data_IF_810217378540
#
_entry.id   IF_810217378540
#
_cell.length_a   1.000
_cell.length_b   1.000
_cell.length_c   1.000
_cell.angle_alpha   90.00
_cell.angle_beta   90.00
_cell.angle_gamma   90.00
#
_symmetry.space_group_name_H-M   'P 1'
#
loop_
_entity.id
_entity.type
_entity.pdbx_description
1 polymer ?
#
# COMPACT_ATOMS: atom_id res chain seq x y z
N UNK A 1 -34.35 -21.56 3.21
CA UNK A 1 -33.78 -20.60 3.55
C UNK A 1 -34.58 -19.52 3.84
N UNK A 2 -34.42 -18.84 5.27
CA UNK A 2 -35.26 -17.62 6.15
C UNK A 2 -34.83 -16.41 5.00
N UNK A 3 -36.16 -15.86 4.87
CA UNK A 3 -35.44 -14.40 4.15
C UNK A 3 -34.40 -13.55 4.96
N UNK A 4 -34.25 -13.61 6.07
CA UNK A 4 -33.05 -12.90 6.59
C UNK A 4 -32.03 -13.69 6.03
N UNK A 5 -31.56 -14.60 6.12
CA UNK A 5 -30.53 -15.69 5.18
C UNK A 5 -30.29 -14.64 4.38
N UNK A 6 -31.13 -14.89 3.46
CA UNK A 6 -30.92 -14.38 1.70
C UNK A 6 -30.42 -12.82 1.92
N UNK A 7 -30.78 -12.22 2.52
CA UNK A 7 -30.62 -10.66 2.88
C UNK A 7 -29.59 -10.63 3.17
N UNK A 8 -28.83 -11.39 4.38
CA UNK A 8 -27.03 -11.02 4.85
C UNK A 8 -26.74 -11.93 3.85
N UNK A 9 -26.74 -12.85 3.09
CA UNK A 9 -26.02 -13.40 1.73
C UNK A 9 -25.90 -12.49 0.58
N UNK A 10 -26.93 -11.89 0.24
CA UNK A 10 -26.66 -10.58 -0.72
C UNK A 10 -25.57 -9.52 0.29
N UNK A 11 -26.17 -8.96 1.35
CA UNK A 11 -25.32 -8.07 1.33
C UNK A 11 -23.56 -8.30 1.74
N UNK A 12 -23.37 -9.99 1.63
CA UNK A 12 -22.05 -10.03 2.04
C UNK A 12 -21.16 -9.87 0.42
N UNK A 13 -22.35 -10.23 -0.52
CA UNK A 13 -22.26 -10.34 -2.12
C UNK A 13 -21.42 -9.19 -2.30
N UNK A 14 -22.34 -7.58 -2.16
CA UNK A 14 -22.21 -6.51 -2.15
C UNK A 14 -21.02 -6.08 -1.33
N UNK A 15 -20.64 -6.33 -0.19
CA UNK A 15 -19.05 -5.78 0.51
C UNK A 15 -17.76 -6.33 0.08
N UNK A 16 -18.57 -8.06 -0.83
CA UNK A 16 -17.07 -8.34 -1.26
C UNK A 16 -16.66 -7.85 -2.94
N UNK A 17 -18.14 -7.15 -3.39
CA UNK A 17 -17.93 -6.58 -4.79
C UNK A 17 -17.18 -4.90 -4.20
N UNK A 18 -17.81 -4.52 -3.18
CA UNK A 18 -16.99 -3.29 -3.08
C UNK A 18 -15.07 -3.41 -2.37
N UNK A 19 -15.09 -4.76 -2.19
CA UNK A 19 -13.61 -4.74 -2.01
C UNK A 19 -12.85 -5.43 -3.01
N UNK A 20 -13.63 -5.28 -3.89
CA UNK A 20 -13.08 -5.85 -5.09
C UNK A 20 -12.46 -4.82 -5.44
N UNK A 21 -13.56 -3.76 -6.17
CA UNK A 21 -13.57 -2.63 -6.78
C UNK A 21 -12.62 -1.30 -6.29
N UNK A 22 -12.57 -1.82 -4.69
CA UNK A 22 -11.72 -0.77 -4.17
C UNK A 22 -10.13 -0.90 -4.37
N UNK A 23 -9.89 -2.82 -4.74
CA UNK A 23 -8.48 -3.16 -4.74
C UNK A 23 -8.25 -3.26 -6.09
N UNK A 24 -8.86 -3.29 -7.26
CA UNK A 24 -8.44 -2.74 -8.78
C UNK A 24 -8.10 -1.25 -8.50
N UNK A 25 -8.98 -0.41 -8.13
CA UNK A 25 -8.72 1.20 -7.71
C UNK A 25 -7.09 1.26 -7.49
N UNK A 26 -6.48 0.47 -6.40
CA UNK A 26 -5.38 0.47 -6.04
C UNK A 26 -4.67 -0.04 -6.52
N UNK A 27 -4.40 -0.81 -7.71
CA UNK A 27 -4.00 -1.78 -9.11
C UNK A 27 -3.96 -0.25 -10.02
N UNK A 28 -4.88 0.22 -10.10
CA UNK A 28 -4.75 1.40 -11.42
C UNK A 28 -4.29 2.73 -10.82
N UNK A 29 -4.10 3.60 -9.30
CA UNK A 29 -3.28 4.32 -8.48
C UNK A 29 -1.92 4.07 -8.86
N UNK A 30 -1.53 2.48 -8.45
CA UNK A 30 -0.13 1.92 -8.45
C UNK A 30 0.04 2.04 -9.47
N UNK A 31 -0.09 2.04 -10.90
CA UNK A 31 0.32 2.47 -12.39
C UNK A 31 0.51 3.30 -12.13
N UNK A 32 -0.65 4.18 -11.93
CA UNK A 32 -0.46 5.98 -12.19
C UNK A 32 0.63 6.60 -11.45
N UNK A 33 1.12 5.82 -10.33
CA UNK A 33 1.70 6.38 -9.74
C UNK A 33 3.63 5.93 -9.99
N UNK A 34 3.65 5.61 -10.66
CA UNK A 34 5.11 4.89 -11.66
C UNK A 34 4.94 5.51 -12.71
N UNK A 35 4.02 5.94 -13.41
CA UNK A 35 3.97 6.84 -14.24
C UNK A 35 4.45 8.58 -14.00
N UNK A 36 3.62 9.13 -12.75
CA UNK A 36 3.98 10.01 -12.20
C UNK A 36 5.81 9.94 -12.16
N UNK A 37 5.73 9.02 -11.60
CA UNK A 37 7.74 8.77 -10.51
C UNK A 37 8.39 8.95 -12.34
N UNK A 38 8.08 8.28 -13.39
CA UNK A 38 9.02 8.22 -14.44
C UNK A 38 9.32 10.09 -15.22
N UNK A 39 7.76 10.42 -15.02
CA UNK A 39 7.86 11.84 -15.62
C UNK A 39 8.68 12.55 -14.34
N UNK A 40 9.01 12.44 -13.22
CA UNK A 40 9.58 13.15 -12.00
C UNK A 40 8.42 14.15 -11.48
N UNK A 41 7.12 14.21 -11.83
CA UNK A 41 5.74 14.68 -11.32
C UNK A 41 5.21 14.78 -9.99
N UNK A 42 6.27 15.37 -9.00
CA UNK A 42 6.26 15.26 -7.63
C UNK A 42 4.23 15.99 -6.87
N UNK A 43 3.87 16.58 -7.82
CA UNK A 43 2.70 17.16 -7.33
C UNK A 43 1.16 15.77 -7.60
N UNK A 44 1.67 15.46 -8.90
CA UNK A 44 0.60 13.90 -8.91
C UNK A 44 1.07 13.04 -8.18
N UNK A 45 2.33 12.53 -8.07
CA UNK A 45 2.85 11.73 -6.96
C UNK A 45 2.00 11.96 -5.33
N UNK A 46 2.15 13.32 -5.02
CA UNK A 46 1.25 13.37 -4.00
C UNK A 46 -0.27 13.43 -3.93
N UNK A 47 -0.89 13.94 -4.83
CA UNK A 47 -2.03 13.74 -4.95
C UNK A 47 -2.89 12.09 -4.92
N UNK A 48 -1.83 11.26 -5.82
CA UNK A 48 -2.18 9.82 -5.99
C UNK A 48 -2.01 9.47 -4.59
N UNK A 49 -0.79 9.67 -3.69
CA UNK A 49 -0.84 9.48 -2.36
C UNK A 49 -2.25 9.35 -1.35
N UNK A 50 -2.48 10.75 -1.54
CA UNK A 50 -4.17 10.75 -1.07
C UNK A 50 -5.23 10.40 -1.65
N UNK A 51 -5.10 10.30 -2.43
CA UNK A 51 -6.30 8.89 -2.87
C UNK A 51 -5.99 7.55 -2.59
N UNK A 52 -4.97 7.37 -2.78
CA UNK A 52 -4.32 5.50 -2.04
C UNK A 52 -5.03 5.99 -0.61
N UNK A 53 -4.70 6.20 0.12
CA UNK A 53 -5.02 6.81 1.65
C UNK A 53 -6.53 6.77 1.80
N UNK A 54 -7.01 7.38 0.83
CA UNK A 54 -8.88 7.43 0.82
C UNK A 54 -9.34 5.81 0.51
N UNK A 55 -8.64 5.25 -0.75
CA UNK A 55 -9.32 3.79 -1.13
C UNK A 55 -8.79 3.11 0.26
N UNK A 56 -7.64 3.26 1.12
CA UNK A 56 -7.41 1.94 1.90
C UNK A 56 -8.20 2.44 3.15
N UNK A 57 -8.57 3.69 3.52
CA UNK A 57 -9.45 3.45 4.26
C UNK A 57 -11.15 3.18 4.26
N UNK A 58 -11.66 3.10 2.98
CA UNK A 58 -12.86 2.66 2.77
C UNK A 58 -12.58 0.65 2.42
N UNK A 59 -11.61 0.38 2.46
CA UNK A 59 -10.91 -0.97 2.66
C UNK A 59 -10.84 -1.63 3.69
N UNK A 60 -10.52 -0.79 4.62
CA UNK A 60 -10.65 -0.65 5.73
C UNK A 60 -12.16 -0.85 6.72
N UNK A 61 -12.88 -0.15 6.36
CA UNK A 61 -14.27 0.06 6.74
C UNK A 61 -15.02 -0.95 5.97
N UNK A 62 -14.71 -1.10 5.01
CA UNK A 62 -16.40 -2.51 4.33
C UNK A 62 -15.54 -4.04 5.12
N UNK A 63 -13.96 -4.09 5.29
CA UNK A 63 -13.42 -5.30 5.63
C UNK A 63 -14.05 -5.38 7.21
N UNK A 64 -13.99 -4.56 8.09
CA UNK A 64 -14.91 -4.27 9.61
C UNK A 64 -16.06 -4.50 8.84
N UNK A 65 -17.23 -3.90 8.20
CA UNK A 65 -18.41 -4.19 7.87
C UNK A 65 -18.42 -6.07 7.63
N UNK A 66 -17.83 -6.02 6.79
CA UNK A 66 -17.78 -8.13 6.07
C UNK A 66 -17.20 -8.83 7.73
N UNK A 67 -16.74 -8.34 8.48
CA UNK A 67 -15.89 -8.99 10.11
C UNK A 67 -17.39 -9.25 10.67
N UNK A 68 -18.14 -8.26 10.73
CA UNK A 68 -19.15 -8.05 11.33
C UNK A 68 -20.35 -8.76 11.21
N UNK A 69 -20.61 -8.50 9.60
CA UNK A 69 -21.54 -9.01 9.50
C UNK A 69 -21.42 -11.11 8.87
N UNK A 70 -19.82 -11.50 8.56
CA UNK A 70 -20.03 -13.02 8.66
C UNK A 70 -20.22 -13.62 10.83
N UNK A 71 -19.96 -12.35 11.60
CA UNK A 71 -20.14 -13.05 13.05
C UNK A 71 -21.62 -13.07 13.36
N UNK A 72 -22.79 -12.13 12.90
CA UNK A 72 -23.90 -11.86 12.78
C UNK A 72 -24.48 -13.39 12.35
N UNK A 73 -24.00 -13.59 10.62
CA UNK A 73 -25.02 -14.51 10.17
C UNK A 73 -24.02 -16.24 10.89
N UNK A 74 -22.90 -16.40 11.62
CA UNK A 74 -22.44 -17.23 12.34
C UNK A 74 -23.25 -17.41 13.46
N UNK A 75 -23.75 -16.61 14.47
CA UNK A 75 -24.46 -16.81 15.51
C UNK A 75 -26.44 -17.12 14.53
N UNK A 76 -26.72 -16.30 13.97
CA UNK A 76 -27.78 -16.64 13.21
C UNK A 76 -27.70 -18.33 12.70
N UNK A 77 -26.68 -19.32 12.42
CA UNK A 77 -26.71 -20.23 11.57
C UNK A 77 -26.38 -21.02 13.14
N UNK A 78 -26.06 -20.93 14.56
CA UNK A 78 -25.82 -21.20 15.50
C UNK A 78 -24.45 -22.41 15.27
N UNK A 79 -23.52 -21.20 14.84
CA UNK A 79 -22.20 -22.05 14.44
C UNK A 79 -20.96 -21.23 15.52
N UNK A 80 -21.00 -21.50 16.54
CA UNK A 80 -20.12 -21.52 17.83
C UNK A 80 -19.01 -22.06 17.38
N UNK A 81 -17.60 -21.21 17.09
CA UNK A 81 -16.45 -21.36 16.90
C UNK A 81 -15.62 -20.01 17.05
N UNK A 82 -14.58 -19.53 17.56
CA UNK A 82 -13.56 -18.62 17.35
C UNK A 82 -12.95 -18.68 16.12
N UNK A 83 -12.56 -17.37 15.68
CA UNK A 83 -12.55 -17.66 13.73
C UNK A 83 -13.16 -18.00 12.52
N UNK A 84 -14.56 -17.72 12.87
CA UNK A 84 -15.21 -18.30 11.69
C UNK A 84 -14.75 -17.62 10.34
N UNK A 85 -14.48 -18.58 9.67
CA UNK A 85 -14.01 -17.41 8.24
C UNK A 85 -15.00 -17.39 6.93
N UNK A 86 -15.01 -16.78 6.17
CA UNK A 86 -16.18 -16.49 5.22
C UNK A 86 -15.96 -18.32 4.56
N UNK A 87 -15.07 -18.41 4.17
CA UNK A 87 -14.89 -20.14 3.82
C UNK A 87 -15.82 -20.65 4.96
N UNK A 88 -15.88 -20.80 5.74
CA UNK A 88 -16.41 -21.84 6.50
C UNK A 88 -18.11 -21.36 6.90
N UNK A 89 -18.28 -20.11 6.20
CA UNK A 89 -19.99 -19.87 5.95
C UNK A 89 -20.34 -19.86 4.93
N UNK A 90 -19.60 -19.94 3.79
CA UNK A 90 -20.10 -20.42 2.28
C UNK A 90 -20.08 -22.08 2.18
N UNK A 91 -19.35 -22.63 2.87
CA UNK A 91 -19.47 -24.58 3.30
C UNK A 91 -21.02 -24.52 3.74
N UNK A 92 -20.94 -23.94 4.94
CA UNK A 92 -22.22 -23.91 5.68
C UNK A 92 -24.06 -23.57 4.94
N UNK A 93 -24.19 -22.45 4.59
CA UNK A 93 -24.89 -22.28 3.53
C UNK A 93 -24.98 -23.05 2.34
N UNK A 94 -24.39 -23.88 1.35
CA UNK A 94 -24.49 -24.64 0.11
C UNK A 94 -24.96 -23.97 -0.60
N UNK A 95 -25.54 -24.79 -1.78
CA UNK A 95 -26.09 -24.22 -2.75
C UNK A 95 -25.66 -23.15 -3.71
N UNK A 96 -26.48 -22.99 -4.11
CA UNK A 96 -26.05 -21.91 -6.06
C UNK A 96 -24.91 -20.44 -5.27
N UNK A 97 -26.26 -19.70 -4.02
CA UNK A 97 -25.20 -18.49 -2.97
C UNK A 97 -23.77 -18.81 -2.75
N UNK A 98 -23.56 -20.15 -2.45
CA UNK A 98 -22.34 -20.27 -2.15
C UNK A 98 -21.30 -20.26 -2.90
N UNK A 99 -21.59 -21.06 -4.11
CA UNK A 99 -20.65 -21.05 -5.07
C UNK A 99 -20.46 -19.51 -5.84
N UNK A 100 -21.08 -19.06 -6.05
CA UNK A 100 -21.44 -17.34 -6.01
C UNK A 100 -20.37 -17.10 -5.27
N UNK A 101 -20.60 -17.04 -3.95
CA UNK A 101 -19.74 -16.20 -3.25
C UNK A 101 -18.38 -16.75 -3.15
N UNK A 102 -17.97 -18.11 -3.35
CA UNK A 102 -16.76 -18.49 -3.42
C UNK A 102 -16.05 -18.53 -4.56
N UNK A 103 -16.56 -17.77 -5.66
CA UNK A 103 -16.08 -17.08 -6.73
C UNK A 103 -15.56 -15.70 -6.73
N UNK A 104 -16.46 -14.94 -5.80
CA UNK A 104 -16.30 -13.65 -5.45
C UNK A 104 -15.07 -13.57 -4.31
N UNK A 105 -14.93 -14.65 -3.54
CA UNK A 105 -14.31 -14.78 -2.79
C UNK A 105 -12.66 -14.97 -2.86
N UNK A 106 -12.42 -15.93 -3.69
CA UNK A 106 -11.41 -16.03 -4.76
C UNK A 106 -10.70 -15.13 -5.56
N UNK A 107 -11.69 -14.57 -5.94
CA UNK A 107 -11.11 -13.14 -7.11
C UNK A 107 -10.80 -12.00 -6.55
N UNK A 108 -11.27 -11.68 -5.35
CA UNK A 108 -11.18 -10.92 -4.40
C UNK A 108 -9.46 -10.99 -3.71
N UNK A 109 -9.12 -12.48 -3.57
CA UNK A 109 -7.57 -13.06 -2.65
C UNK A 109 -7.11 -12.66 -4.15
N UNK A 110 -7.34 -12.84 -5.18
CA UNK A 110 -6.59 -12.76 -6.94
C UNK A 110 -5.85 -11.59 -7.07
N UNK A 111 -7.15 -10.69 -6.60
CA UNK A 111 -6.94 -8.80 -6.29
C UNK A 111 -5.98 -8.28 -5.62
N UNK A 112 -6.24 -9.42 -4.48
CA UNK A 112 -5.17 -8.69 -2.81
C UNK A 112 -3.80 -8.69 -3.54
N UNK A 113 -3.73 -10.24 -3.76
CA UNK A 113 -2.26 -10.31 -3.97
C UNK A 113 -1.38 -10.21 -4.94
N UNK A 114 -2.57 -9.29 -6.57
CA UNK A 114 -1.73 -8.33 -7.65
C UNK A 114 -1.70 -7.08 -6.84
N UNK A 115 -2.54 -6.60 -6.28
CA UNK A 115 -2.50 -5.17 -5.63
C UNK A 115 -1.05 -5.43 -4.40
N UNK A 116 -0.78 -6.59 -4.23
CA UNK A 116 0.33 -6.58 -2.96
C UNK A 116 1.93 -6.82 -4.00
N UNK A 117 1.73 -7.37 -4.92
CA UNK A 117 2.70 -7.40 -5.74
C UNK A 117 3.26 -6.02 -6.39
N UNK A 118 2.17 -5.50 -7.26
CA UNK A 118 2.26 -3.85 -7.83
C UNK A 118 2.62 -2.78 -6.72
N UNK A 119 2.40 -2.80 -5.66
CA UNK A 119 2.48 -1.97 -4.49
C UNK A 119 4.17 -2.32 -4.19
N UNK A 120 4.54 -3.66 -3.72
CA UNK A 120 5.90 -3.89 -3.85
C UNK A 120 7.13 -3.16 -4.77
N UNK A 121 6.63 -3.34 -6.19
CA UNK A 121 7.34 -3.12 -7.34
C UNK A 121 7.49 -1.18 -7.34
N UNK A 122 5.92 -0.51 -7.06
CA UNK A 122 6.55 0.79 -6.50
C UNK A 122 7.35 1.38 -5.97
N UNK A 123 7.29 0.68 -4.43
CA UNK A 123 8.07 0.72 -3.39
C UNK A 123 9.35 0.14 -3.74
N UNK A 124 9.87 -0.66 -4.30
CA UNK A 124 11.59 -0.34 -4.85
C UNK A 124 12.01 0.25 -5.95
N UNK A 125 11.07 0.90 -6.92
CA UNK A 125 11.06 2.03 -8.10
C UNK A 125 11.20 2.93 -7.35
N UNK A 126 10.92 3.84 -6.33
CA UNK A 126 10.75 4.51 -5.11
C UNK A 126 12.01 4.52 -4.70
N UNK A 127 12.49 3.68 -4.13
CA UNK A 127 13.68 3.46 -3.20
C UNK A 127 14.93 3.54 -3.99
N UNK A 128 14.79 2.79 -5.16
CA UNK A 128 16.07 3.37 -6.69
C UNK A 128 16.24 4.55 -6.52
N UNK A 129 14.81 5.47 -7.01
CA UNK A 129 15.08 6.57 -7.51
C UNK A 129 15.76 7.21 -6.37
N UNK A 130 15.45 7.16 -4.87
CA UNK A 130 15.82 7.86 -3.60
C UNK A 130 17.33 7.82 -3.74
N UNK A 131 17.60 6.23 -3.97
CA UNK A 131 18.93 6.41 -3.63
C UNK A 131 19.64 7.06 -4.95
N UNK A 132 19.59 7.10 -6.09
CA UNK A 132 20.04 7.74 -6.98
C UNK A 132 20.41 8.91 -7.18
N UNK A 133 19.13 9.95 -6.74
CA UNK A 133 19.39 11.55 -6.26
C UNK A 133 20.01 11.63 -4.85
N UNK A 134 20.36 11.05 -4.39
CA UNK A 134 21.20 10.88 -3.19
C UNK A 134 22.65 10.76 -3.33
N UNK A 135 22.77 9.63 -4.55
CA UNK A 135 24.26 9.50 -5.14
C UNK A 135 24.18 10.54 -5.83
N UNK A 136 23.52 11.24 -6.57
CA UNK A 136 23.88 12.57 -7.50
C UNK A 136 23.88 13.80 -6.40
N UNK A 137 23.56 13.59 -5.29
CA UNK A 137 23.98 15.03 -4.54
C UNK A 137 25.12 14.45 -3.94
N UNK A 138 25.52 13.36 -3.64
CA UNK A 138 26.60 13.44 -3.06
C UNK A 138 27.64 13.35 -3.76
N UNK A 139 27.88 13.30 -5.13
CA UNK A 139 29.35 13.51 -6.56
C UNK A 139 28.86 15.13 -5.88
N UNK A 140 27.65 16.04 -6.74
CA UNK A 140 27.48 17.22 -6.94
C UNK A 140 28.63 17.51 -5.69
N UNK A 141 28.43 17.41 -4.26
CA UNK A 141 28.82 17.86 -2.81
C UNK A 141 30.15 17.35 -3.28
N UNK A 142 30.94 16.47 -3.67
CA UNK A 142 32.44 15.92 -4.03
C UNK A 142 32.83 16.91 -4.96
N UNK A 143 32.22 17.09 -5.91
CA UNK A 143 32.82 18.11 -7.05
C UNK A 143 33.11 19.00 -6.63
N UNK A 144 32.01 19.88 -6.19
CA UNK A 144 31.86 21.25 -5.93
C UNK A 144 32.91 22.08 -4.49
N UNK A 145 33.22 20.60 -3.69
CA UNK A 145 34.11 20.63 -2.49
C UNK A 145 35.71 20.86 -2.55
N UNK A 146 35.80 20.07 -4.38
CA UNK A 146 37.58 20.77 -4.89
C UNK A 146 37.64 22.39 -5.00
N UNK A 147 36.43 22.83 -5.20
CA UNK A 147 36.43 24.30 -5.45
C UNK A 147 36.92 24.90 -4.00
N UNK A 148 38.28 25.70 -4.48
CA UNK A 148 38.67 27.23 -3.19
C UNK A 148 39.52 26.78 -2.30
N UNK A 149 40.98 26.39 -2.20
CA UNK A 149 41.73 27.30 -2.08
C UNK A 149 42.98 27.01 -3.67
N UNK A 150 42.80 28.34 -4.43
CA UNK A 150 43.90 28.31 -5.63
C UNK A 150 44.48 29.81 -4.58
N UNK A 151 45.50 29.98 -4.11
CA UNK A 151 45.78 31.20 -3.86
C UNK A 151 46.14 32.05 -5.11
N UNK A 152 46.63 33.30 -4.91
CA UNK A 152 47.03 33.74 -5.72
C UNK A 152 48.20 33.92 -6.52
N UNK A 153 49.18 33.08 -5.64
CA UNK A 153 50.42 32.59 -5.65
C UNK A 153 50.66 30.82 -6.98
N UNK A 154 49.73 30.10 -7.11
CA UNK A 154 49.66 28.92 -7.59
C UNK A 154 49.95 28.02 -6.97
N UNK A 155 49.84 27.69 -5.69
CA UNK A 155 50.44 26.67 -5.21
C UNK A 155 49.19 26.10 -4.26
N UNK A 156 49.09 24.97 -4.33
CA UNK A 156 48.01 23.80 -3.30
C UNK A 156 48.34 24.19 -2.31
N UNK A 157 47.76 24.65 -1.19
CA UNK A 157 47.74 24.05 0.55
C UNK A 157 47.70 23.20 0.83
N UNK A 158 48.64 22.18 1.46
CA UNK A 158 47.72 20.90 1.69
C UNK A 158 46.93 21.20 3.02
N UNK A 159 45.82 20.34 2.50
CA UNK A 159 44.30 20.41 3.03
C UNK A 159 44.65 20.10 5.01
N UNK A 160 44.38 21.43 6.05
CA UNK A 160 43.95 21.04 7.16
C UNK A 160 42.59 20.18 7.77
N UNK A 161 43.00 19.47 8.14
CA UNK A 161 41.63 18.75 8.56
C UNK A 161 40.99 19.19 9.93
N UNK A 162 39.96 19.73 9.95
CA UNK A 162 39.23 20.69 11.06
C UNK A 162 39.25 18.88 11.91
N UNK A 163 39.63 19.40 13.50
CA UNK A 163 39.22 18.87 14.66
C UNK A 163 37.72 19.30 14.60
N UNK A 164 36.92 18.96 14.74
CA UNK A 164 35.64 18.79 15.50
C UNK A 164 35.93 19.05 17.07
N UNK A 165 35.77 20.24 17.44
CA UNK A 165 36.15 20.59 19.22
C UNK A 165 33.91 20.46 19.54
N UNK A 166 33.69 19.52 19.84
CA UNK A 166 32.74 19.55 20.40
C UNK A 166 32.44 19.87 21.84
N UNK A 167 31.58 20.93 22.37
CA UNK A 167 31.40 21.52 23.25
C UNK A 167 30.58 20.93 23.96
N UNK A 168 30.32 20.42 25.17
CA UNK A 168 29.62 19.96 26.28
C UNK A 168 30.09 19.87 27.21
N UNK A 169 29.10 20.73 27.78
CA UNK A 169 29.01 21.40 29.65
C UNK A 169 29.45 20.34 30.64
N UNK A 170 29.88 21.47 31.39
CA UNK A 170 29.60 20.74 32.92
C UNK A 170 30.10 22.57 33.89
#
# INVERSE_FOLDING_TARGET
>A
MSAVTQQHTQRLEDILRGLMAEHETLIELTSKHREALRASDATEMSRIAARRSAVNARIVELDRQRAELVSELAQALDMQGAGMTVRALIAAIGGQPAKQLSSLAEKLRQLIEKARIEQAALRDATAAVAGHLGGVLTQVVRTCSVGQTYNARGKMAPGTAMPAAMDLRH
#
